data_IF_889180874376
#
_entry.id   IF_889180874376
#
_cell.length_a   1.000
_cell.length_b   1.000
_cell.length_c   1.000
_cell.angle_alpha   90.00
_cell.angle_beta   90.00
_cell.angle_gamma   90.00
#
_symmetry.space_group_name_H-M   'P 1'
#
loop_
_entity.id
_entity.type
_entity.pdbx_description
1 polymer ?
#
# COMPACT_ATOMS: atom_id res chain seq x y z
N UNK A 1 11.15 11.12 25.82
CA UNK A 1 9.89 9.93 24.91
C UNK A 1 9.62 8.99 25.39
N UNK A 2 10.29 8.19 26.54
CA UNK A 2 10.48 6.73 27.26
C UNK A 2 9.16 7.14 28.52
N UNK A 3 9.49 8.19 29.07
CA UNK A 3 8.37 8.06 30.13
C UNK A 3 6.99 8.93 29.77
N UNK A 4 6.92 9.70 28.34
CA UNK A 4 5.42 10.03 28.11
C UNK A 4 4.94 8.82 27.67
N UNK A 5 5.34 7.92 27.32
CA UNK A 5 4.65 6.24 27.09
C UNK A 5 4.20 5.44 28.09
N UNK A 6 5.49 5.35 29.05
CA UNK A 6 5.26 4.73 29.97
C UNK A 6 4.00 5.56 30.98
N UNK A 7 3.84 7.17 31.14
CA UNK A 7 2.58 7.61 31.43
C UNK A 7 0.68 7.36 30.99
N UNK A 8 1.38 7.47 29.42
CA UNK A 8 -0.10 7.57 28.82
C UNK A 8 -0.62 5.35 28.69
N UNK A 9 0.73 4.36 28.78
CA UNK A 9 0.37 2.81 29.49
C UNK A 9 -0.22 2.89 30.24
N UNK A 10 0.20 3.68 31.44
CA UNK A 10 -0.64 3.58 32.82
C UNK A 10 -1.96 4.48 32.93
N UNK A 11 -2.17 5.34 32.44
CA UNK A 11 -3.73 6.00 32.39
C UNK A 11 -4.68 5.50 31.04
N UNK A 12 -3.89 4.61 30.34
CA UNK A 12 -4.94 3.54 29.33
C UNK A 12 -5.56 2.37 30.20
N UNK A 13 -4.53 1.73 30.48
CA UNK A 13 -4.43 1.08 31.37
C UNK A 13 -5.48 0.79 32.57
N UNK A 14 -5.27 2.13 33.27
CA UNK A 14 -6.38 2.48 34.48
C UNK A 14 -7.64 3.09 34.12
N UNK A 15 -8.04 3.62 32.98
CA UNK A 15 -9.52 4.11 32.13
C UNK A 15 -9.78 2.60 31.69
N UNK A 16 -9.11 1.41 31.09
CA UNK A 16 -9.56 0.22 30.93
C UNK A 16 -10.26 -0.44 32.11
N UNK A 17 -9.34 -0.67 33.17
CA UNK A 17 -9.78 -1.19 34.57
C UNK A 17 -11.20 -0.54 34.93
N UNK A 18 -11.26 0.81 34.72
CA UNK A 18 -12.39 1.53 34.99
C UNK A 18 -13.56 1.51 34.60
N UNK A 19 -13.24 1.35 32.93
CA UNK A 19 -14.27 0.64 32.34
C UNK A 19 -14.82 -0.76 32.39
N UNK A 20 -14.44 -1.89 32.57
CA UNK A 20 -14.45 -3.27 32.87
C UNK A 20 -15.56 -3.01 33.75
N UNK A 21 -15.03 -2.47 35.54
CA UNK A 21 -15.86 -2.35 36.29
C UNK A 21 -16.87 -1.81 36.04
N UNK A 22 -17.04 -0.56 35.36
CA UNK A 22 -18.50 -0.08 35.01
C UNK A 22 -19.16 -1.20 34.07
N UNK A 23 -18.79 -1.81 33.44
CA UNK A 23 -19.30 -2.48 32.30
C UNK A 23 -19.78 -3.55 33.36
N UNK A 24 -19.16 -4.38 34.28
CA UNK A 24 -19.61 -5.12 35.10
C UNK A 24 -20.59 -5.09 35.96
N UNK A 25 -20.73 -3.83 36.66
CA UNK A 25 -21.86 -3.06 37.22
C UNK A 25 -23.46 -3.14 36.67
N UNK A 26 -22.95 -2.75 35.47
CA UNK A 26 -23.99 -2.09 34.84
C UNK A 26 -24.83 -3.54 34.09
N UNK A 27 -23.80 -4.28 32.99
CA UNK A 27 -24.50 -5.36 32.82
C UNK A 27 -24.67 -6.72 32.70
N UNK A 28 -23.39 -6.91 34.18
CA UNK A 28 -23.05 -7.80 34.22
C UNK A 28 -22.06 -8.74 33.78
N UNK A 29 -21.51 -10.01 34.08
CA UNK A 29 -20.06 -10.53 33.91
C UNK A 29 -20.10 -10.98 32.43
N UNK A 30 -21.67 -11.67 32.40
CA UNK A 30 -21.61 -12.27 31.19
C UNK A 30 -21.76 -11.51 29.76
N UNK A 31 -22.30 -10.30 29.93
CA UNK A 31 -22.21 -9.65 28.69
C UNK A 31 -21.19 -8.51 28.46
N UNK A 32 -20.39 -8.19 29.88
CA UNK A 32 -19.06 -7.88 29.76
C UNK A 32 -18.06 -8.33 29.04
N UNK A 33 -17.98 -9.59 29.57
CA UNK A 33 -17.27 -10.48 28.76
C UNK A 33 -17.25 -11.01 27.19
N UNK A 34 -18.77 -11.08 26.85
CA UNK A 34 -18.92 -11.01 25.42
C UNK A 34 -18.49 -9.63 24.52
N UNK A 35 -18.92 -8.53 25.31
CA UNK A 35 -18.05 -7.25 24.57
C UNK A 35 -16.75 -7.31 24.34
N UNK A 36 -15.99 -7.44 25.71
CA UNK A 36 -14.79 -7.60 25.89
C UNK A 36 -14.01 -8.37 24.59
N UNK A 37 -14.54 -9.53 24.49
CA UNK A 37 -14.47 -10.53 23.39
C UNK A 37 -14.27 -10.00 21.90
N UNK A 38 -15.46 -9.64 21.50
CA UNK A 38 -16.14 -8.97 20.04
C UNK A 38 -14.99 -8.03 19.55
N UNK A 39 -14.45 -7.12 20.83
CA UNK A 39 -13.43 -5.73 20.59
C UNK A 39 -12.25 -6.21 20.59
N UNK A 40 -11.95 -6.92 21.52
CA UNK A 40 -10.92 -8.03 21.11
C UNK A 40 -10.43 -8.42 19.36
N UNK A 41 -11.46 -9.75 19.39
CA UNK A 41 -11.38 -9.82 17.86
C UNK A 41 -11.45 -9.15 16.76
N UNK A 42 -11.88 -7.85 16.98
CA UNK A 42 -11.50 -6.72 15.33
C UNK A 42 -10.96 -5.94 15.64
N UNK A 43 -10.10 -6.17 17.06
CA UNK A 43 -8.64 -5.58 17.24
C UNK A 43 -7.84 -6.35 16.79
N UNK A 44 -8.07 -7.74 16.97
CA UNK A 44 -7.01 -8.74 16.53
C UNK A 44 -6.79 -8.70 14.61
N UNK A 45 -8.11 -8.73 14.11
CA UNK A 45 -8.35 -8.57 12.84
C UNK A 45 -7.94 -7.30 11.99
N UNK A 46 -8.68 -6.03 12.65
CA UNK A 46 -7.69 -4.73 12.05
C UNK A 46 -5.87 -4.65 12.08
N UNK A 47 -5.40 -4.99 13.74
CA UNK A 47 -4.09 -5.43 13.37
C UNK A 47 -3.49 -5.75 12.33
N UNK A 48 -3.72 -7.49 11.91
CA UNK A 48 -3.43 -7.98 11.23
C UNK A 48 -3.80 -7.60 9.80
N UNK A 49 -4.97 -6.98 9.19
CA UNK A 49 -5.33 -6.25 7.88
C UNK A 49 -4.21 -4.95 7.66
N UNK A 50 -3.72 -3.98 8.81
CA UNK A 50 -2.84 -3.22 8.70
C UNK A 50 -1.39 -3.57 8.55
N UNK A 51 -1.00 -4.41 9.39
CA UNK A 51 0.17 -5.08 8.96
C UNK A 51 0.42 -5.95 7.67
N UNK A 52 -0.40 -6.68 6.94
CA UNK A 52 -0.68 -7.13 5.81
C UNK A 52 -0.68 -5.73 4.81
N UNK A 53 -1.04 -4.71 5.11
CA UNK A 53 -1.29 -3.39 4.37
C UNK A 53 0.12 -2.78 4.17
N UNK A 54 0.86 -2.50 5.64
CA UNK A 54 2.36 -2.29 5.68
C UNK A 54 3.34 -2.79 4.43
N UNK A 55 3.32 -4.35 4.93
CA UNK A 55 3.95 -5.32 3.92
C UNK A 55 3.59 -5.54 2.79
N UNK A 56 2.53 -5.21 2.09
CA UNK A 56 1.84 -4.95 0.67
C UNK A 56 2.34 -3.44 0.39
N UNK A 57 2.61 -2.21 1.06
CA UNK A 57 3.15 -0.96 1.08
C UNK A 57 4.91 -1.03 0.53
N UNK A 58 5.35 -2.01 1.70
CA UNK A 58 6.50 -1.88 1.52
C UNK A 58 6.93 -2.41 0.30
N UNK A 59 6.41 -3.54 -0.27
CA UNK A 59 6.95 -4.35 -1.34
C UNK A 59 6.97 -3.44 -2.65
N UNK A 60 6.35 -2.67 -2.76
CA UNK A 60 6.73 -1.58 -4.21
C UNK A 60 8.28 -0.68 -3.72
N UNK A 61 8.93 -1.52 -4.20
CA UNK A 61 10.56 -0.43 -4.58
C UNK A 61 10.14 -0.46 -5.60
N UNK A 62 10.35 1.76 -5.91
CA UNK A 62 10.19 2.48 -6.79
C UNK A 62 11.37 2.05 -7.78
N UNK A 63 11.21 1.11 -8.96
CA UNK A 63 11.80 0.64 -10.06
C UNK A 63 13.20 1.93 -10.14
N UNK A 64 14.27 2.12 -10.36
CA UNK A 64 15.03 2.78 -10.39
C UNK A 64 14.60 3.73 -11.63
N UNK A 65 15.23 4.85 -12.19
CA UNK A 65 14.55 4.97 -13.49
C UNK A 65 15.73 4.26 -14.84
N UNK A 66 16.96 4.33 -14.55
CA UNK A 66 17.77 3.54 -14.89
C UNK A 66 17.36 2.22 -15.80
N UNK A 67 16.74 1.27 -14.90
CA UNK A 67 16.02 -0.01 -14.40
C UNK A 67 15.27 0.08 -15.52
N UNK A 68 14.64 0.79 -16.42
CA UNK A 68 13.34 0.77 -16.85
C UNK A 68 14.47 0.94 -18.48
N UNK A 69 14.99 1.55 -18.55
CA UNK A 69 16.07 1.73 -19.70
C UNK A 69 16.87 0.36 -19.79
N UNK A 70 17.10 -0.31 -18.92
CA UNK A 70 18.13 -1.46 -19.06
C UNK A 70 17.02 -2.59 -19.27
N UNK A 71 15.58 -2.99 -18.87
CA UNK A 71 14.82 -3.69 -19.04
C UNK A 71 14.67 -3.76 -20.65
N UNK A 72 14.26 -2.63 -21.17
CA UNK A 72 13.92 -2.26 -22.77
C UNK A 72 15.25 -2.71 -23.12
N UNK A 73 15.90 -2.00 -23.09
CA UNK A 73 17.67 -2.66 -23.57
C UNK A 73 17.41 -4.11 -23.79
N UNK A 74 17.64 -4.61 -22.84
CA UNK A 74 17.65 -6.43 -22.10
C UNK A 74 16.65 -6.99 -22.91
N UNK A 75 15.06 -6.04 -23.20
CA UNK A 75 14.38 -7.19 -24.09
C UNK A 75 14.74 -6.49 -25.51
N UNK A 76 15.23 -5.72 -25.98
CA UNK A 76 15.71 -5.83 -27.81
C UNK A 76 16.72 -6.42 -27.82
N UNK A 77 17.65 -7.06 -26.68
CA UNK A 77 18.59 -8.07 -27.27
C UNK A 77 18.48 -9.26 -27.05
N UNK A 78 17.32 -9.62 -26.19
CA UNK A 78 16.38 -11.02 -26.24
C UNK A 78 15.54 -11.02 -27.26
N UNK A 79 14.66 -10.17 -27.95
CA UNK A 79 13.89 -10.43 -28.94
C UNK A 79 14.51 -9.94 -30.11
N UNK A 80 14.31 -10.50 -31.23
CA UNK A 80 15.25 -10.08 -32.56
C UNK A 80 14.07 -8.83 -32.87
N UNK A 81 14.02 -7.67 -32.57
CA UNK A 81 12.98 -6.83 -33.68
C UNK A 81 14.06 -6.53 -34.60
N UNK A 82 13.11 -6.17 -35.60
CA UNK A 82 13.33 -5.40 -36.68
C UNK A 82 14.29 -4.50 -35.92
N UNK A 83 15.22 -4.09 -36.71
CA UNK A 83 15.82 -2.92 -36.50
C UNK A 83 14.45 -1.50 -37.26
N UNK A 84 13.99 -0.15 -35.86
CA UNK A 84 13.08 0.63 -36.77
C UNK A 84 13.57 0.92 -38.09
N UNK A 85 12.99 0.97 -38.94
CA UNK A 85 13.64 1.33 -40.40
C UNK A 85 13.45 3.44 -39.58
N UNK A 86 14.64 4.08 -40.13
CA UNK A 86 14.51 5.51 -39.82
C UNK A 86 13.91 6.08 -40.98
N UNK A 87 12.13 6.83 -40.51
CA UNK A 87 11.24 7.25 -41.43
C UNK A 87 12.61 8.36 -42.44
N UNK A 88 13.61 9.30 -41.45
CA UNK A 88 14.32 10.40 -42.13
C UNK A 88 15.25 9.95 -42.73
N UNK A 89 15.83 8.65 -43.17
CA UNK A 89 16.58 8.44 -43.80
C UNK A 89 16.52 8.51 -45.55
N UNK A 90 17.39 8.89 -45.99
CA UNK A 90 17.75 9.64 -47.52
C UNK A 90 16.85 8.96 -48.32
N UNK A 91 15.90 9.71 -49.45
CA UNK A 91 15.30 9.09 -50.00
C UNK A 91 14.31 7.96 -49.90
N UNK A 92 13.87 8.49 -48.98
CA UNK A 92 12.56 8.02 -47.94
C UNK A 92 11.80 9.43 -48.10
N UNK A 93 10.39 9.29 -48.53
CA UNK A 93 9.31 10.12 -47.77
C UNK A 93 8.75 10.16 -46.57
N UNK A 94 9.05 11.14 -46.02
CA UNK A 94 9.39 11.58 -44.45
C UNK A 94 7.46 10.79 -43.75
N UNK A 95 7.08 10.40 -43.32
CA UNK A 95 6.04 10.01 -42.89
C UNK A 95 4.81 11.32 -42.19
N UNK A 96 3.73 11.58 -43.00
CA UNK A 96 3.16 12.62 -43.05
C UNK A 96 2.66 12.46 -41.09
N UNK A 97 2.81 13.60 -40.95
CA UNK A 97 2.58 13.35 -39.14
C UNK A 97 1.13 13.03 -39.20
N UNK A 98 0.73 12.17 -37.80
CA UNK A 98 -0.40 11.98 -37.48
C UNK A 98 -1.42 13.07 -37.93
N UNK A 99 -2.92 13.34 -38.09
CA UNK A 99 -3.48 14.38 -37.91
C UNK A 99 -4.05 14.16 -36.60
N UNK A 100 -5.29 14.81 -36.61
CA UNK A 100 -5.68 15.74 -35.12
C UNK A 100 -5.40 14.53 -34.00
N UNK A 101 -4.60 15.36 -33.18
CA UNK A 101 -4.73 14.54 -32.08
C UNK A 101 -5.63 13.79 -31.16
N UNK A 102 -5.96 12.46 -31.34
CA UNK A 102 -6.58 11.77 -30.89
C UNK A 102 -6.37 11.65 -28.96
N UNK A 103 -7.81 12.47 -28.19
CA UNK A 103 -7.41 12.00 -26.96
C UNK A 103 -6.89 10.91 -26.68
N UNK A 104 -5.64 11.23 -25.88
CA UNK A 104 -4.97 10.14 -25.07
C UNK A 104 -5.51 9.72 -23.64
N UNK A 105 -5.99 8.83 -23.43
CA UNK A 105 -6.33 8.23 -22.45
C UNK A 105 -5.49 8.83 -21.22
N UNK A 106 -6.11 9.27 -20.26
CA UNK A 106 -5.75 9.62 -18.61
C UNK A 106 -5.79 8.50 -17.68
#
# INVERSE_FOLDING_TARGET
MSRRLEALRMQLGVCLFLLTGVLLAQSGAVSAVALAATVAATAAVATALLTCAILASRGRIPAPAGRIRTAIRDRERRTAFLPQRDPDASGRPRPRAPGRRQPTAA
#
